data_IF_575473417433
#
_entry.id   IF_575473417433
#
_cell.length_a   1.000
_cell.length_b   1.000
_cell.length_c   1.000
_cell.angle_alpha   90.00
_cell.angle_beta   90.00
_cell.angle_gamma   90.00
#
_symmetry.space_group_name_H-M   'P 1'
#
loop_
_entity.id
_entity.type
_entity.pdbx_description
1 polymer ?
#
# COMPACT_ATOMS: atom_id res chain seq x y z
N UNK A 1 1.13 -17.32 2.90
CA UNK A 1 1.88 -16.15 2.01
C UNK A 1 2.20 -17.55 0.92
N UNK A 2 2.68 -16.98 -0.40
CA UNK A 2 2.40 -17.06 -1.68
C UNK A 2 3.71 -16.54 -2.55
N UNK A 3 4.80 -17.34 -3.26
CA UNK A 3 5.78 -16.32 -3.65
C UNK A 3 4.96 -16.14 -5.58
N UNK A 4 5.09 -15.34 -5.59
CA UNK A 4 4.67 -14.99 -7.31
C UNK A 4 5.68 -14.80 -8.57
N UNK A 5 5.83 -15.02 -9.13
CA UNK A 5 7.09 -14.64 -10.37
C UNK A 5 5.32 -13.96 -11.57
N UNK A 6 5.79 -12.42 -11.37
CA UNK A 6 4.85 -11.89 -11.98
C UNK A 6 5.47 -11.28 -13.25
N UNK A 7 7.03 -11.60 -14.13
CA UNK A 7 7.37 -11.02 -14.96
C UNK A 7 7.11 -11.16 -16.10
N UNK A 8 6.04 -12.02 -16.19
CA UNK A 8 4.92 -11.79 -17.83
C UNK A 8 4.06 -11.26 -17.49
N UNK A 9 3.10 -10.89 -16.46
CA UNK A 9 2.40 -9.99 -15.93
C UNK A 9 2.34 -8.71 -16.76
N UNK A 10 1.08 -8.36 -17.58
CA UNK A 10 0.93 -7.68 -18.72
C UNK A 10 0.96 -6.01 -17.62
N UNK A 11 1.46 -4.78 -17.87
CA UNK A 11 1.53 -4.02 -17.18
C UNK A 11 0.44 -2.58 -17.91
N UNK A 12 0.03 -2.11 -17.22
CA UNK A 12 -0.70 -0.63 -17.33
C UNK A 12 -0.27 0.23 -16.83
N UNK A 13 0.06 1.37 -17.72
CA UNK A 13 1.19 2.59 -17.72
C UNK A 13 0.65 3.31 -16.50
N UNK A 14 0.86 3.21 -15.37
CA UNK A 14 -0.19 4.00 -14.38
C UNK A 14 0.83 5.42 -15.04
N UNK A 15 -0.89 6.40 -15.00
CA UNK A 15 -1.03 7.86 -14.57
C UNK A 15 -1.87 7.81 -13.00
N UNK A 16 -0.62 8.99 -12.59
CA UNK A 16 -0.87 9.22 -11.05
C UNK A 16 -1.43 7.64 -9.91
N UNK A 17 -0.04 7.49 -9.32
CA UNK A 17 0.00 6.86 -8.16
C UNK A 17 0.43 7.86 -6.97
N UNK A 18 -0.02 7.78 -5.92
CA UNK A 18 0.25 8.53 -4.88
C UNK A 18 1.37 7.69 -4.06
N UNK A 19 2.37 8.30 -3.30
CA UNK A 19 3.29 7.47 -2.58
C UNK A 19 5.01 7.49 -3.19
N UNK A 20 5.76 7.66 -2.19
CA UNK A 20 7.17 8.21 -2.75
C UNK A 20 7.84 6.57 -3.31
N UNK A 21 7.37 5.63 -2.77
CA UNK A 21 8.10 4.23 -3.68
C UNK A 21 7.28 3.60 -4.69
N UNK A 22 8.83 3.03 -5.80
CA UNK A 22 9.10 2.50 -6.90
C UNK A 22 7.62 1.54 -6.90
N UNK A 23 6.67 1.30 -7.70
CA UNK A 23 5.56 0.41 -8.13
C UNK A 23 5.48 0.35 -9.44
N UNK A 24 5.15 -0.94 -9.79
CA UNK A 24 4.36 -1.45 -11.17
C UNK A 24 2.85 -1.58 -10.63
N UNK A 25 1.92 -1.06 -11.83
CA UNK A 25 0.22 -1.80 -12.02
C UNK A 25 0.72 -2.84 -12.70
N UNK A 26 -0.03 -4.16 -12.46
CA UNK A 26 0.00 -5.51 -13.35
C UNK A 26 -1.14 -5.39 -13.12
N UNK A 27 -2.05 -6.58 -14.55
CA UNK A 27 -2.78 -7.24 -14.52
C UNK A 27 -2.79 -9.20 -14.36
N UNK A 28 -3.04 -9.54 -14.20
CA UNK A 28 -3.27 -10.86 -13.68
C UNK A 28 -3.69 -11.45 -14.78
N UNK A 29 -2.90 -12.27 -15.60
CA UNK A 29 -3.56 -12.25 -17.04
C UNK A 29 -4.32 -13.88 -16.93
N UNK A 30 -4.83 -14.46 -15.97
CA UNK A 30 -6.19 -15.59 -15.82
C UNK A 30 -7.30 -14.88 -15.43
N UNK A 31 -7.06 -13.96 -14.57
CA UNK A 31 -8.57 -13.67 -13.65
C UNK A 31 -9.01 -11.78 -14.32
N UNK A 32 -7.38 -11.29 -14.99
CA UNK A 32 -8.26 -9.45 -15.34
C UNK A 32 -7.85 -8.92 -14.18
N UNK A 33 -7.82 -9.31 -13.02
CA UNK A 33 -7.31 -8.15 -12.10
C UNK A 33 -6.34 -7.26 -11.57
N UNK A 34 -6.58 -6.25 -11.03
CA UNK A 34 -5.22 -5.57 -10.91
C UNK A 34 -4.75 -5.59 -9.95
N UNK A 35 -3.24 -5.86 -9.94
CA UNK A 35 -2.11 -5.68 -8.71
C UNK A 35 -1.08 -3.99 -8.66
N UNK A 36 -1.14 -4.27 -7.39
CA UNK A 36 0.42 -3.33 -7.39
C UNK A 36 1.35 -3.95 -6.31
N UNK A 37 2.51 -3.94 -7.06
CA UNK A 37 3.49 -4.59 -7.17
C UNK A 37 4.28 -3.65 -6.40
N UNK A 38 4.96 -3.34 -4.99
CA UNK A 38 5.98 -2.10 -4.96
C UNK A 38 7.29 -2.72 -4.22
N UNK A 39 8.01 -2.00 -4.47
CA UNK A 39 9.21 -2.25 -4.43
C UNK A 39 9.71 -1.79 -3.23
N UNK A 40 10.82 -2.44 -2.42
CA UNK A 40 11.62 -1.47 -1.62
C UNK A 40 12.45 -0.14 -1.59
N UNK A 41 12.50 0.40 -0.86
CA UNK A 41 12.92 1.99 -1.16
C UNK A 41 14.65 1.43 -1.17
N UNK A 42 15.21 1.91 -2.53
CA UNK A 42 16.70 2.16 -2.62
C UNK A 42 17.39 3.31 -2.04
N UNK A 43 18.08 3.17 -0.85
CA UNK A 43 19.06 4.43 -0.55
C UNK A 43 20.11 3.89 0.17
N UNK A 44 21.46 4.87 -0.05
CA UNK A 44 22.68 4.12 -0.41
C UNK A 44 23.44 4.14 1.45
N UNK A 45 22.30 4.07 2.47
CA UNK A 45 22.93 3.93 3.40
C UNK A 45 21.91 2.45 4.26
N UNK A 46 21.26 1.83 3.67
CA UNK A 46 19.93 0.95 4.52
C UNK A 46 19.50 0.04 3.83
N UNK A 47 19.72 -1.00 4.36
CA UNK A 47 18.62 -2.14 3.23
C UNK A 47 17.14 -2.05 3.81
N UNK A 48 16.41 -1.74 2.94
CA UNK A 48 14.80 -2.08 3.39
C UNK A 48 14.55 -3.05 2.36
N UNK A 49 15.34 -4.20 2.09
CA UNK A 49 14.51 -5.12 1.91
C UNK A 49 13.79 -6.16 3.16
N UNK A 50 13.43 -5.40 4.23
CA UNK A 50 12.60 -6.35 5.59
C UNK A 50 11.08 -5.70 5.46
N UNK A 51 11.36 -4.27 4.25
CA UNK A 51 10.01 -3.64 4.08
C UNK A 51 8.83 -4.83 3.53
N UNK A 52 9.13 -5.20 2.73
CA UNK A 52 8.51 -6.39 1.57
C UNK A 52 8.05 -7.36 3.16
N UNK A 53 8.69 -7.89 4.15
CA UNK A 53 8.51 -8.50 5.32
C UNK A 53 7.30 -7.95 6.16
N UNK A 54 7.54 -6.50 6.43
CA UNK A 54 7.05 -6.08 7.44
C UNK A 54 5.37 -5.25 6.93
N UNK A 55 5.00 -5.65 5.55
CA UNK A 55 3.92 -5.60 5.29
C UNK A 55 3.11 -6.92 4.87
N UNK A 56 3.82 -8.00 4.72
CA UNK A 56 2.99 -9.69 5.10
C UNK A 56 2.92 -9.96 6.29
N UNK A 57 4.22 -9.59 7.33
CA UNK A 57 3.37 -9.56 8.59
C UNK A 57 2.41 -9.03 9.13
N UNK A 58 2.49 -7.58 8.81
CA UNK A 58 0.90 -6.87 8.98
C UNK A 58 -0.22 -7.63 8.46
N UNK A 59 -0.46 -8.40 7.60
CA UNK A 59 -1.09 -8.61 6.89
C UNK A 59 -1.79 -10.30 7.83
N UNK A 60 -0.71 -11.37 8.21
CA UNK A 60 -0.78 -11.78 8.90
C UNK A 60 -1.14 -11.71 10.16
N UNK A 61 -0.70 -10.74 11.13
CA UNK A 61 -0.90 -10.44 12.44
C UNK A 61 -2.36 -10.00 12.32
N UNK A 62 -2.77 -8.77 11.50
CA UNK A 62 -4.08 -8.36 11.52
C UNK A 62 -4.80 -8.89 11.50
N UNK A 63 -4.37 -10.43 10.48
CA UNK A 63 -5.83 -11.03 10.02
C UNK A 63 -5.88 -12.10 11.55
N UNK A 64 -4.96 -12.18 12.26
CA UNK A 64 -4.53 -13.78 13.64
C UNK A 64 -5.53 -12.37 14.34
N UNK A 65 -5.59 -10.78 14.10
CA UNK A 65 -6.88 -10.36 15.12
C UNK A 65 -8.27 -10.06 14.82
N UNK A 66 -8.38 -10.68 13.73
CA UNK A 66 -9.50 -10.49 13.07
C UNK A 66 -10.08 -9.38 12.30
N UNK A 67 -9.32 -8.64 12.06
CA UNK A 67 -9.04 -7.60 10.49
C UNK A 67 -9.50 -7.92 9.38
N UNK A 68 -9.63 -7.02 8.51
CA UNK A 68 -9.75 -7.13 7.11
C UNK A 68 -8.83 -6.12 6.78
N UNK A 69 -8.05 -7.20 6.92
CA UNK A 69 -6.55 -6.38 5.99
C UNK A 69 -6.42 -6.77 4.75
N UNK A 70 -5.99 -5.70 3.82
CA UNK A 70 -5.28 -6.22 2.59
C UNK A 70 -4.30 -7.29 2.64
N UNK A 71 -4.44 -8.56 1.81
CA UNK A 71 -3.64 -9.43 1.44
C UNK A 71 -2.51 -8.80 0.78
N UNK A 72 -1.14 -8.67 1.32
CA UNK A 72 0.27 -8.89 0.86
C UNK A 72 1.08 -9.97 0.54
N UNK A 73 1.68 -10.84 -0.41
CA UNK A 73 2.51 -11.82 -0.59
C UNK A 73 3.81 -10.89 -1.53
N UNK A 74 4.72 -11.74 -1.52
CA UNK A 74 6.05 -11.75 -1.80
C UNK A 74 5.85 -11.63 -3.53
N UNK A 75 6.65 -11.38 -4.05
CA UNK A 75 6.48 -11.57 -5.70
C UNK A 75 7.95 -10.83 -6.10
N UNK A 76 8.23 -11.61 -7.75
CA UNK A 76 9.59 -11.21 -8.60
C UNK A 76 9.11 -10.47 -9.77
N UNK A 77 9.70 -9.67 -9.81
CA UNK A 77 9.44 -8.98 -11.49
C UNK A 77 10.95 -8.72 -12.11
N UNK A 78 11.13 -9.49 -13.02
CA UNK A 78 12.25 -8.82 -13.82
C UNK A 78 14.01 -9.70 -12.70
N UNK A 79 13.36 -10.38 -12.19
CA UNK A 79 14.87 -10.37 -11.08
C UNK A 79 14.42 -9.43 -9.37
N UNK A 80 13.93 -8.70 -9.59
CA UNK A 80 13.52 -8.04 -8.39
C UNK A 80 12.52 -8.06 -7.44
N UNK A 81 12.81 -8.29 -6.42
CA UNK A 81 11.45 -8.68 -5.42
C UNK A 81 11.18 -7.43 -4.67
N UNK A 82 9.45 -7.79 -4.28
CA UNK A 82 8.63 -7.25 -3.88
C UNK A 82 7.36 -7.63 -2.95
N UNK A 83 6.45 -6.57 -2.45
CA UNK A 83 5.32 -7.03 -2.02
C UNK A 83 4.20 -6.67 -3.42
N UNK A 84 3.21 -7.43 -3.96
CA UNK A 84 2.21 -7.83 -4.21
C UNK A 84 0.74 -7.66 -3.34
N UNK A 85 0.35 -6.74 -3.99
CA UNK A 85 -1.15 -6.86 -3.23
C UNK A 85 -2.41 -6.39 -4.11
N UNK A 86 -3.44 -6.91 -4.32
CA UNK A 86 -4.81 -6.85 -5.09
C UNK A 86 -5.34 -5.59 -4.83
N UNK A 87 -5.66 -4.61 -5.90
CA UNK A 87 -6.30 -3.52 -6.03
C UNK A 87 -7.49 -3.47 -4.64
N UNK A 88 -7.62 -2.31 -3.93
CA UNK A 88 -8.60 -2.44 -3.09
C UNK A 88 -10.04 -2.48 -3.35
N UNK A 89 -10.02 -1.74 -4.76
CA UNK A 89 -11.69 -0.92 -5.99
C UNK A 89 -11.67 -1.95 -6.63
N UNK A 90 -12.67 -2.27 -6.92
CA UNK A 90 -13.05 -2.94 -8.09
C UNK A 90 -12.99 -1.98 -9.52
N UNK A 91 -12.30 -2.66 -10.59
CA UNK A 91 -12.86 -1.24 -11.40
C UNK A 91 -14.15 -1.16 -11.81
N UNK A 92 -14.20 0.11 -12.31
CA UNK A 92 -16.38 0.23 -12.31
C UNK A 92 -17.18 0.09 -11.47
N UNK A 93 -16.38 -0.50 -10.13
CA UNK A 93 -17.49 -0.11 -8.97
C UNK A 93 -17.61 1.87 -8.56
N UNK A 94 -18.53 2.13 -7.99
CA UNK A 94 -18.64 3.08 -7.85
C UNK A 94 -18.55 3.24 -6.23
N UNK A 95 -17.20 3.23 -6.01
CA UNK A 95 -16.07 3.25 -4.97
C UNK A 95 -14.92 4.04 -5.46
N UNK A 96 -14.30 4.32 -3.97
CA UNK A 96 -13.32 5.27 -4.29
C UNK A 96 -12.61 5.10 -2.85
N UNK A 97 -11.52 5.21 -2.93
CA UNK A 97 -10.35 5.16 -1.44
C UNK A 97 -9.93 6.65 -1.32
N UNK A 98 -10.43 6.73 0.00
CA UNK A 98 -10.30 8.06 0.53
C UNK A 98 -9.45 7.63 1.63
N UNK A 99 -8.17 8.45 1.49
CA UNK A 99 -7.54 8.23 2.92
C UNK A 99 -7.52 9.08 4.05
N UNK A 100 -7.58 8.39 5.29
CA UNK A 100 -8.05 8.34 6.29
C UNK A 100 -7.85 9.83 7.19
N UNK A 101 -6.51 10.63 7.02
CA UNK A 101 -6.08 11.18 7.19
C UNK A 101 -7.19 12.38 6.79
N UNK A 102 -7.38 12.40 5.64
CA UNK A 102 -8.33 13.12 4.33
C UNK A 102 -9.48 13.76 5.22
N UNK A 103 -10.28 12.52 6.08
CA UNK A 103 -11.52 12.47 6.84
C UNK A 103 -11.61 13.25 7.97
N UNK A 104 -10.14 14.03 8.55
CA UNK A 104 -10.07 14.30 10.08
C UNK A 104 -10.32 15.91 9.87
N UNK A 105 -10.31 16.59 8.34
CA UNK A 105 -10.82 18.24 8.42
C UNK A 105 -12.19 17.96 8.68
N UNK A 106 -12.80 17.27 8.16
CA UNK A 106 -14.48 17.13 8.48
C UNK A 106 -14.56 17.40 10.18
N UNK A 107 -13.67 16.93 10.91
CA UNK A 107 -13.88 16.73 12.59
C UNK A 107 -13.15 18.14 13.02
N UNK A 108 -11.93 18.54 12.54
CA UNK A 108 -11.22 19.50 12.98
C UNK A 108 -10.86 20.47 11.62
N UNK A 109 -11.77 21.94 11.66
CA UNK A 109 -11.79 22.64 10.63
C UNK A 109 -10.32 23.35 10.26
N UNK A 110 -9.70 23.12 11.66
CA UNK A 110 -8.26 23.74 11.88
C UNK A 110 -6.98 22.96 10.88
N UNK A 111 -7.46 21.43 10.92
CA UNK A 111 -6.54 20.51 9.98
C UNK A 111 -6.43 20.87 8.61
N UNK A 112 -5.47 20.79 8.18
CA UNK A 112 -4.84 21.03 6.58
C UNK A 112 -4.49 19.74 6.39
N UNK A 113 -5.53 18.59 5.58
CA UNK A 113 -4.72 17.42 5.03
C UNK A 113 -3.41 17.80 4.02
N UNK A 114 -2.89 18.70 3.66
CA UNK A 114 -2.24 19.30 2.82
C UNK A 114 -0.60 19.48 3.41
N UNK A 115 -1.07 19.46 5.28
CA UNK A 115 0.29 20.29 5.61
C UNK A 115 0.57 19.18 6.60
N UNK A 116 1.59 18.24 6.22
CA UNK A 116 2.32 17.32 7.25
C UNK A 116 2.78 17.72 8.38
N UNK A 117 2.88 18.98 8.94
CA UNK A 117 2.78 19.07 10.52
C UNK A 117 1.80 19.17 11.64
N UNK A 118 0.52 19.66 10.61
CA UNK A 118 -0.62 18.96 11.35
C UNK A 118 -1.18 17.30 11.36
N UNK A 119 -0.12 16.38 10.25
CA UNK A 119 -0.50 14.97 10.05
C UNK A 119 0.04 14.53 11.63
N UNK A 120 1.34 15.10 11.63
CA UNK A 120 1.83 14.84 12.92
C UNK A 120 1.51 14.93 14.49
N UNK A 121 0.59 15.81 14.49
CA UNK A 121 0.44 16.57 15.62
C UNK A 121 -0.89 15.91 16.03
N UNK A 122 -1.84 15.33 15.27
CA UNK A 122 -3.14 14.79 15.23
C UNK A 122 -2.47 13.14 15.75
N UNK A 123 -1.39 12.66 15.06
CA UNK A 123 -1.01 11.33 15.51
C UNK A 123 -0.52 11.07 16.58
N UNK A 124 0.06 12.42 17.53
CA UNK A 124 0.98 12.34 18.88
C UNK A 124 -0.18 12.37 19.74
N UNK A 125 -1.42 13.07 19.05
CA UNK A 125 -2.63 13.42 20.52
C UNK A 125 -3.50 12.12 20.72
N UNK A 126 -3.80 11.28 19.24
CA UNK A 126 -4.65 10.51 19.62
C UNK A 126 -3.69 9.52 20.62
N UNK A 127 -2.45 8.89 20.26
CA UNK A 127 -1.69 8.32 21.44
C UNK A 127 -1.30 8.80 22.90
N UNK A 128 -2.54 9.89 23.06
CA UNK A 128 -1.72 10.58 24.70
C UNK A 128 -3.15 10.08 24.95
N UNK A 129 -4.31 9.64 24.44
CA UNK A 129 -5.44 9.68 25.11
C UNK A 129 -5.75 7.81 25.20
N UNK A 130 -4.77 7.17 24.79
CA UNK A 130 -5.35 5.74 24.99
C UNK A 130 -3.81 5.28 25.71
#
# INVERSE_FOLDING_TARGET
MEFHDVSNWPRISASSTKGTRDKLVLIDPNMGDIYFLKFPMVREKRDYTPENWSEVLAFEIGTALGFKILKYDLAIYNGRIGCISKNMITPNDNESLVEGHSILSHHDPTYDPSDKNHIRDIHLSLYKTL
#
